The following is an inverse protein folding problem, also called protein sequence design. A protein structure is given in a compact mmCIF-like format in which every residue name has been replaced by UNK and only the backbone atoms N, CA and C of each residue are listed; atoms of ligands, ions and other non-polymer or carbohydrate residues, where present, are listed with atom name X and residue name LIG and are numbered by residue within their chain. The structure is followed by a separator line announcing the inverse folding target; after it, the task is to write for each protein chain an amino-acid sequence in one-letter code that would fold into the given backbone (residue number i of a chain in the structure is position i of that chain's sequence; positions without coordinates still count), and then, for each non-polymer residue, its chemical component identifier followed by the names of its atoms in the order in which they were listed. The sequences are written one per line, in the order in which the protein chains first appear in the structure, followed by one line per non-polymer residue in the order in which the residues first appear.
data_IF_855658161058
#
_entry.id   IF_855658161058
#
_cell.length_a   1.000
_cell.length_b   1.000
_cell.length_c   1.000
_cell.angle_alpha   90.00
_cell.angle_beta   90.00
_cell.angle_gamma   90.00
#
_symmetry.space_group_name_H-M   'P 1'
#
loop_
_entity.id
_entity.type
_entity.pdbx_description
1 polymer ?
#
# COMPACT_ATOMS: atom_id res chain seq x y z
N UNK A 1 4.35 5.95 19.93
CA UNK A 1 3.52 5.14 19.53
C UNK A 1 2.51 6.04 18.64
N UNK A 2 1.88 7.04 19.28
CA UNK A 2 0.62 7.68 18.83
C UNK A 2 1.09 8.00 17.78
N UNK A 3 2.19 8.71 17.36
CA UNK A 3 2.78 9.73 16.34
C UNK A 3 2.64 8.56 14.89
N UNK A 4 3.27 7.48 14.85
CA UNK A 4 3.33 6.33 14.24
C UNK A 4 2.21 6.03 13.09
N UNK A 5 1.25 6.20 14.99
CA UNK A 5 -0.55 5.49 14.85
C UNK A 5 -1.14 6.75 13.69
N UNK A 6 -0.50 7.70 14.22
CA UNK A 6 -1.49 9.32 12.88
C UNK A 6 -0.74 9.15 11.96
N UNK A 7 0.53 9.43 11.90
CA UNK A 7 0.82 9.05 10.63
C UNK A 7 0.39 8.11 9.13
N UNK A 8 0.44 6.65 10.24
CA UNK A 8 -0.20 5.83 9.23
C UNK A 8 -1.57 6.01 8.67
N UNK A 9 -2.69 6.53 9.52
CA UNK A 9 -3.61 6.73 9.66
C UNK A 9 -4.03 7.76 8.57
N UNK A 10 -3.32 8.65 8.59
CA UNK A 10 -3.32 9.93 7.75
C UNK A 10 -2.81 9.60 6.39
N UNK A 11 -2.02 8.58 6.30
CA UNK A 11 -1.57 8.35 5.37
C UNK A 11 -2.33 7.02 4.44
N UNK A 12 -3.15 6.25 5.09
CA UNK A 12 -4.23 5.51 4.07
C UNK A 12 -4.99 6.01 3.88
N UNK A 13 -5.53 6.83 4.77
CA UNK A 13 -6.93 8.69 3.94
C UNK A 13 -6.58 8.83 2.52
N UNK A 14 -4.68 9.40 2.87
CA UNK A 14 -4.91 10.42 1.50
C UNK A 14 -4.54 9.30 0.44
N UNK A 15 -3.68 8.29 0.74
CA UNK A 15 -3.64 7.50 -0.57
C UNK A 15 -5.17 7.08 -0.89
N UNK A 16 -6.34 6.89 -0.22
CA UNK A 16 -7.46 6.64 -0.20
C UNK A 16 -8.21 7.35 -1.29
N UNK A 17 -7.86 8.61 -1.26
CA UNK A 17 -8.10 9.56 -2.00
C UNK A 17 -7.13 10.47 -3.01
N UNK A 18 -6.05 10.98 -2.42
CA UNK A 18 -5.34 11.64 -3.63
C UNK A 18 -3.99 11.08 -4.14
N UNK A 19 -3.16 10.26 -2.78
CA UNK A 19 -1.96 10.49 -2.74
C UNK A 19 -1.77 8.95 -3.88
N UNK A 20 -0.41 9.22 -4.64
CA UNK A 20 0.03 8.25 -5.31
C UNK A 20 0.95 7.29 -5.05
N UNK A 21 1.47 7.18 -3.52
CA UNK A 21 2.44 6.91 -2.66
C UNK A 21 2.06 5.77 -2.07
N UNK A 22 2.86 4.87 -2.26
CA UNK A 22 2.68 3.35 -1.64
C UNK A 22 3.19 3.41 0.04
N UNK A 23 1.90 2.98 0.52
CA UNK A 23 2.22 3.24 2.09
C UNK A 23 3.25 2.22 2.51
N UNK A 24 3.75 1.00 1.75
CA UNK A 24 4.49 -0.15 2.67
C UNK A 24 5.90 0.34 2.86
N UNK A 25 6.27 1.82 2.00
CA UNK A 25 7.51 2.05 2.62
C UNK A 25 7.78 2.59 4.30
N UNK A 26 6.67 3.50 4.43
CA UNK A 26 6.63 3.72 6.16
C UNK A 26 5.98 2.38 6.69
N UNK A 27 5.43 1.21 6.38
CA UNK A 27 5.57 0.26 7.40
C UNK A 27 6.34 -0.78 7.62
N UNK A 28 7.26 -0.53 6.50
CA UNK A 28 8.19 -1.41 6.57
C UNK A 28 9.41 -0.60 7.44
N UNK A 29 9.56 0.98 7.52
CA UNK A 29 10.52 1.46 8.44
C UNK A 29 9.93 1.18 9.76
N UNK A 30 8.92 1.31 9.85
CA UNK A 30 8.15 1.29 11.37
C UNK A 30 8.21 -0.02 11.95
N UNK A 31 8.03 -1.53 10.98
CA UNK A 31 8.50 -2.95 11.10
C UNK A 31 10.12 -3.09 12.00
N UNK A 32 11.03 -2.14 11.67
CA UNK A 32 12.04 -2.13 12.31
C UNK A 32 12.36 -1.65 13.57
N UNK A 33 11.38 -1.25 14.07
CA UNK A 33 11.38 -0.85 15.33
C UNK A 33 10.74 -1.76 16.52
N UNK A 34 10.34 -3.35 15.63
CA UNK A 34 9.36 -3.92 16.70
C UNK A 34 7.92 -4.55 16.17
N UNK A 35 7.29 -5.38 15.82
CA UNK A 35 6.06 -6.38 15.65
C UNK A 35 4.76 -5.06 16.18
N UNK A 36 4.85 -5.14 17.15
CA UNK A 36 3.60 -3.75 17.79
C UNK A 36 3.86 -2.76 16.69
N UNK A 37 4.80 -1.95 16.35
CA UNK A 37 4.64 -0.54 15.40
C UNK A 37 3.75 -1.03 14.53
N UNK A 38 4.43 -2.35 13.41
CA UNK A 38 3.93 -2.44 12.60
C UNK A 38 2.80 -3.03 12.40
N UNK A 39 2.03 -3.55 13.73
CA UNK A 39 0.64 -4.13 13.49
C UNK A 39 -0.23 -2.88 13.66
N UNK A 40 0.08 -1.89 14.81
CA UNK A 40 -0.70 -0.52 14.87
C UNK A 40 -0.47 0.47 13.67
N UNK A 41 0.68 0.49 12.79
CA UNK A 41 0.31 1.53 11.73
C UNK A 41 -0.31 0.54 10.69
N UNK A 42 0.00 -0.94 10.42
CA UNK A 42 -1.12 -1.32 9.54
C UNK A 42 -2.39 -1.27 9.90
N UNK A 43 -2.93 -1.48 10.90
CA UNK A 43 -4.74 -1.22 11.28
C UNK A 43 -4.95 0.35 11.29
N UNK A 44 -3.91 1.35 11.65
CA UNK A 44 -4.20 2.92 11.07
C UNK A 44 -4.51 2.87 10.05
N UNK A 45 -3.51 1.84 9.16
CA UNK A 45 -3.89 2.60 7.94
C UNK A 45 -4.43 1.72 6.92
N UNK A 46 -5.58 0.36 7.80
CA UNK A 46 -6.79 0.08 7.12
C UNK A 46 -8.22 1.39 7.23
N UNK A 47 -7.89 1.35 8.66
CA UNK A 47 -8.88 2.59 9.09
C UNK A 47 -9.03 3.69 8.45
N UNK A 48 -7.69 4.27 8.21
CA UNK A 48 -7.82 5.48 6.80
C UNK A 48 -8.41 5.15 5.58
N UNK A 49 -8.00 4.18 5.15
CA UNK A 49 -7.98 4.10 3.85
C UNK A 49 -9.85 3.64 3.67
N UNK A 50 -10.65 2.92 5.13
CA UNK A 50 -11.80 2.88 4.97
C UNK A 50 -12.83 4.01 5.29
N UNK A 51 -12.28 5.20 5.52
CA UNK A 51 -12.72 6.60 6.19
C UNK A 51 -12.63 7.12 4.40
N UNK A 52 -11.79 7.13 4.10
CA UNK A 52 -11.21 7.36 2.60
C UNK A 52 -13.09 6.95 1.64
N UNK A 53 -13.00 5.57 1.73
CA UNK A 53 -13.78 5.36 0.77
C UNK A 53 -15.12 5.67 1.56
N UNK A 54 -15.41 5.81 2.44
CA UNK A 54 -16.46 6.74 2.81
C UNK A 54 -17.17 7.96 2.70
N UNK A 55 -15.64 8.70 2.94
CA UNK A 55 -15.30 10.15 1.84
C UNK A 55 -15.81 10.40 0.57
N UNK A 56 -15.37 9.33 -0.39
CA UNK A 56 -15.29 9.36 -1.72
C UNK A 56 -17.04 9.32 -1.60
N UNK A 57 -17.42 7.96 -1.42
CA UNK A 57 -18.68 7.79 -1.69
C UNK A 57 -19.89 9.25 -1.10
N UNK A 58 -19.12 9.84 0.26
CA UNK A 58 -20.35 11.26 0.15
C UNK A 58 -19.93 12.21 -0.64
N UNK A 59 -18.81 12.31 -1.40
CA UNK A 59 -18.45 12.96 -1.88
C UNK A 59 -18.97 13.03 -3.54
N UNK A 60 -19.05 11.62 -3.75
CA UNK A 60 -19.87 11.26 -5.33
C UNK A 60 -21.68 11.62 -5.08
N UNK A 61 -21.92 11.95 -4.21
CA UNK A 61 -23.42 12.32 -4.07
C UNK A 61 -23.81 13.49 -4.17
N UNK A 62 -22.52 14.34 -3.96
CA UNK A 62 -22.64 15.92 -4.43
C UNK A 62 -21.66 16.67 -5.82
N UNK A 63 -20.68 15.47 -6.42
CA UNK A 63 -19.60 16.02 -7.41
C UNK A 63 -20.08 14.71 -8.04
N UNK A 64 -19.92 14.96 -9.80
CA UNK A 64 -19.79 13.99 -10.72
C UNK A 64 -18.27 12.83 -10.73
N UNK A 65 -18.26 11.72 -10.81
CA UNK A 65 -17.46 10.78 -11.04
C UNK A 65 -16.40 11.43 -11.84
N UNK A 66 -16.47 11.84 -12.66
CA UNK A 66 -15.64 12.54 -13.61
C UNK A 66 -14.89 13.29 -13.19
N UNK A 67 -15.08 14.23 -12.13
CA UNK A 67 -14.64 14.94 -11.56
C UNK A 67 -13.18 14.96 -11.07
N UNK A 68 -13.77 13.00 -10.55
CA UNK A 68 -12.47 12.79 -9.57
C UNK A 68 -11.37 12.40 -10.45
N UNK A 69 -11.97 11.80 -12.32
CA UNK A 69 -11.30 10.80 -12.79
C UNK A 69 -10.40 12.18 -13.52
N UNK A 70 -10.74 13.45 -13.72
CA UNK A 70 -10.35 14.43 -14.27
C UNK A 70 -8.78 15.05 -13.38
N UNK A 71 -9.01 15.17 -12.19
CA UNK A 71 -8.37 15.12 -10.92
C UNK A 71 -7.18 14.21 -11.19
N UNK A 72 -7.66 12.74 -10.71
CA UNK A 72 -6.77 11.91 -10.92
C UNK A 72 -5.74 11.66 -12.16
N UNK A 73 -6.28 12.08 -13.12
CA UNK A 73 -5.76 12.37 -14.79
C UNK A 73 -4.09 12.96 -14.47
N UNK A 74 -4.01 13.87 -13.68
CA UNK A 74 -3.04 14.70 -13.14
C UNK A 74 -1.97 13.83 -12.75
N UNK A 75 -2.07 13.01 -11.84
CA UNK A 75 -1.27 11.94 -10.83
C UNK A 75 -0.36 11.21 -12.06
N UNK A 76 0.87 11.06 -11.52
CA UNK A 76 1.53 10.06 -12.49
C UNK A 76 0.81 8.64 -12.26
N UNK A 77 1.44 8.21 -13.38
CA UNK A 77 0.93 6.72 -13.62
C UNK A 77 -0.50 6.07 -13.55
N UNK A 78 -1.68 7.26 -13.78
CA UNK A 78 -2.86 7.07 -13.86
C UNK A 78 -3.02 6.45 -15.38
N UNK A 79 -3.51 5.40 -15.93
CA UNK A 79 -3.99 5.26 -16.99
C UNK A 79 -5.65 5.00 -16.94
N UNK A 80 -6.49 5.09 -17.57
CA UNK A 80 -8.05 5.04 -18.14
C UNK A 80 -8.17 4.34 -18.00
N UNK A 81 -7.30 2.86 -18.85
CA UNK A 81 -7.74 1.23 -18.67
C UNK A 81 -7.72 0.83 -16.93
N UNK A 82 -6.93 1.21 -16.30
CA UNK A 82 -7.28 1.28 -14.72
C UNK A 82 -8.89 0.90 -14.21
N UNK A 83 -9.53 1.98 -14.48
CA UNK A 83 -10.83 1.76 -14.15
C UNK A 83 -11.24 1.00 -14.73
N UNK A 84 -11.48 0.84 -15.93
CA UNK A 84 -12.36 -0.09 -16.68
C UNK A 84 -12.10 -1.86 -15.79
N UNK A 85 -10.61 -2.04 -15.87
CA UNK A 85 -10.23 -3.08 -14.79
C UNK A 85 -11.08 -3.08 -14.01
N UNK A 86 -10.71 -1.85 -13.18
CA UNK A 86 -11.69 -1.80 -11.72
C UNK A 86 -12.81 -2.47 -11.73
N UNK A 87 -13.68 -1.86 -12.53
CA UNK A 87 -14.73 -1.98 -13.46
C UNK A 87 -15.48 -3.81 -13.33
N UNK A 88 -14.59 -4.24 -14.03
CA UNK A 88 -14.46 -5.84 -14.29
C UNK A 88 -14.50 -6.47 -13.69
N UNK A 89 -13.40 -6.65 -12.87
CA UNK A 89 -13.09 -7.26 -11.41
C UNK A 89 -14.47 -7.30 -10.28
N UNK A 90 -15.28 -5.92 -10.18
CA UNK A 90 -16.31 -5.83 -9.64
C UNK A 90 -17.47 -5.94 -9.72
N UNK A 91 -17.30 -5.54 -11.43
CA UNK A 91 -18.33 -6.37 -11.55
C UNK A 91 -18.54 -8.33 -11.97
N UNK A 92 -17.77 -8.68 -11.95
CA UNK A 92 -17.58 -10.09 -12.00
C UNK A 92 -17.29 -10.88 -10.59
N UNK A 93 -16.98 -9.92 -9.53
CA UNK A 93 -17.20 -10.75 -8.59
C UNK A 93 -17.46 -9.68 -7.32
N UNK A 94 -18.22 -9.19 -7.31
CA UNK A 94 -18.81 -8.12 -6.72
C UNK A 94 -18.09 -7.24 -5.71
N UNK A 95 -17.93 -7.03 -4.46
CA UNK A 95 -16.94 -6.45 -3.57
C UNK A 95 -15.33 -7.43 -3.44
N UNK A 96 -15.88 -8.40 -3.32
CA UNK A 96 -14.50 -9.24 -3.68
C UNK A 96 -13.41 -8.99 -4.65
N UNK A 97 -13.46 -8.40 -5.75
CA UNK A 97 -12.89 -7.74 -6.88
C UNK A 97 -12.14 -6.94 -6.19
N UNK A 98 -12.34 -6.82 -5.07
CA UNK A 98 -11.21 -5.42 -4.22
C UNK A 98 -9.70 -6.41 -4.46
N UNK A 99 -10.04 -7.96 -3.87
CA UNK A 99 -8.96 -8.84 -3.49
C UNK A 99 -7.87 -8.88 -4.91
N UNK A 100 -8.15 -8.57 -6.09
CA UNK A 100 -7.56 -8.48 -7.18
C UNK A 100 -6.54 -6.74 -7.42
N UNK A 101 -6.92 -6.27 -6.41
CA UNK A 101 -6.24 -4.85 -6.21
C UNK A 101 -4.76 -4.88 -6.35
N UNK A 102 -4.45 -5.49 -4.87
CA UNK A 102 -2.97 -5.73 -4.60
C UNK A 102 -1.93 -6.14 -5.84
N UNK A 103 -2.21 -7.53 -6.52
CA UNK A 103 -1.77 -7.70 -7.56
C UNK A 103 -1.53 -6.99 -8.67
N UNK A 104 -3.00 -6.43 -9.28
CA UNK A 104 -2.78 -5.72 -10.55
C UNK A 104 -2.15 -4.41 -10.39
N UNK A 105 -1.98 -3.53 -9.00
CA UNK A 105 -1.19 -2.19 -8.74
C UNK A 105 -2.22 -1.07 -8.98
N UNK A 106 -3.72 -1.43 -9.10
CA UNK A 106 -4.53 -0.72 -9.22
C UNK A 106 -5.03 0.01 -7.70
N UNK A 107 -4.91 1.12 -7.82
CA UNK A 107 -5.09 2.31 -6.54
C UNK A 107 -6.13 1.92 -5.97
N UNK A 108 -6.47 1.68 -4.68
CA UNK A 108 -8.20 1.84 -3.93
C UNK A 108 -9.25 2.16 -4.14
N UNK A 109 -8.18 3.61 -4.58
CA UNK A 109 -9.70 4.60 -5.02
C UNK A 109 -10.27 4.41 -6.35
N UNK A 110 -9.56 3.80 -7.35
CA UNK A 110 -9.85 3.90 -8.62
C UNK A 110 -11.41 2.54 -8.38
N UNK A 111 -10.67 1.32 -7.03
CA UNK A 111 -12.04 0.47 -7.06
C UNK A 111 -13.34 0.83 -6.34
N UNK A 112 -13.12 1.99 -5.18
CA UNK A 112 -14.07 2.58 -4.63
C UNK A 112 -14.74 3.69 -5.54
N UNK A 113 -14.51 3.97 -6.39
CA UNK A 113 -15.10 4.87 -7.36
C UNK A 113 -15.87 3.92 -7.92
N UNK A 114 -15.25 3.28 -8.60
CA UNK A 114 -15.91 1.87 -9.42
C UNK A 114 -16.97 1.19 -8.85
N UNK A 115 -16.98 0.82 -7.61
CA UNK A 115 -17.71 0.29 -6.63
C UNK A 115 -19.14 1.23 -6.39
N UNK A 116 -18.66 2.79 -6.32
CA UNK A 116 -20.51 3.48 -6.72
C UNK A 116 -20.61 3.79 -7.61
N UNK A 117 -20.23 3.81 -8.87
CA UNK A 117 -20.84 3.56 -9.95
C UNK A 117 -21.41 2.19 -10.42
N UNK A 118 -21.49 0.95 -9.98
CA UNK A 118 -22.14 0.13 -10.50
C UNK A 118 -23.11 -0.35 -9.18
N UNK A 119 -23.15 0.88 -8.14
CA UNK A 119 -23.65 0.60 -6.93
C UNK A 119 -23.69 -0.56 -6.21
N UNK A 120 -22.21 -0.71 -6.12
CA UNK A 120 -22.02 -1.73 -4.84
C UNK A 120 -22.27 -0.77 -3.27
N UNK A 121 -22.73 -1.67 -2.47
CA UNK A 121 -23.05 -1.07 -0.74
C UNK A 121 -21.36 -0.83 -0.12
N UNK A 122 -21.75 0.50 0.20
CA UNK A 122 -20.43 1.47 1.04
C UNK A 122 -19.84 0.10 2.17
N UNK A 123 -21.48 -0.73 2.48
CA UNK A 123 -20.62 -1.78 3.84
C UNK A 123 -20.00 -3.16 3.09
N UNK A 124 -20.53 -3.87 1.78
CA UNK A 124 -19.49 -4.85 1.62
C UNK A 124 -18.09 -4.38 1.18
N UNK A 125 -17.99 -2.83 0.50
CA UNK A 125 -16.92 -2.50 -0.07
C UNK A 125 -15.99 -2.08 1.40
N UNK A 126 -16.18 -1.64 2.68
CA UNK A 126 -15.84 -1.62 4.03
C UNK A 126 -15.48 -3.35 4.48
N UNK A 127 -16.32 -4.06 4.11
CA UNK A 127 -15.99 -5.40 4.63
C UNK A 127 -14.68 -6.08 3.84
N UNK A 128 -14.80 -6.31 3.05
CA UNK A 128 -13.46 -6.59 1.92
C UNK A 128 -12.16 -5.74 1.94
N UNK A 129 -12.40 -4.40 2.30
CA UNK A 129 -11.18 -3.75 2.34
C UNK A 129 -10.23 -4.08 3.03
N UNK A 130 -10.31 -4.08 4.44
CA UNK A 130 -9.51 -4.86 5.38
C UNK A 130 -8.67 -6.29 4.76
N UNK A 131 -9.26 -7.08 4.35
CA UNK A 131 -9.02 -8.44 3.28
C UNK A 131 -8.20 -8.08 2.45
N UNK A 132 -8.09 -6.84 1.21
CA UNK A 132 -7.37 -6.54 0.12
C UNK A 132 -6.32 -5.75 0.57
N UNK A 133 -6.32 -5.14 1.97
CA UNK A 133 -5.50 -4.20 2.44
C UNK A 133 -4.62 -5.15 2.97
N UNK A 134 -5.19 -5.64 4.13
CA UNK A 134 -4.19 -6.28 5.21
C UNK A 134 -2.86 -7.56 3.99
N UNK A 135 -3.32 -7.95 2.65
CA UNK A 135 -2.37 -9.06 1.65
C UNK A 135 -1.23 -8.01 1.61
N UNK A 136 -1.43 -6.51 1.18
CA UNK A 136 0.11 -5.61 1.43
C UNK A 136 0.42 -5.69 2.14
N UNK A 137 -0.28 -5.24 3.54
CA UNK A 137 0.35 -4.43 4.59
C UNK A 137 1.01 -5.19 5.67
N UNK A 138 0.71 -6.87 5.67
CA UNK A 138 1.46 -7.45 6.09
C UNK A 138 2.30 -8.11 5.42
N UNK A 139 2.60 -8.33 4.58
CA UNK A 139 3.63 -8.74 3.33
C UNK A 139 4.92 -8.12 3.55
N UNK A 140 4.85 -7.05 3.74
CA UNK A 140 6.36 -6.11 3.35
C UNK A 140 6.68 -6.09 5.00
N UNK A 141 6.12 -5.96 6.12
CA UNK A 141 6.28 -6.05 7.75
C UNK A 141 7.04 -7.61 8.09
N UNK A 142 6.07 -8.59 7.78
CA UNK A 142 6.93 -9.61 7.56
C UNK A 142 8.09 -9.95 7.08
N UNK A 143 8.03 -9.97 5.83
CA UNK A 143 9.48 -9.79 4.98
C UNK A 143 10.67 -8.83 5.95
N UNK A 144 10.56 -7.87 6.53
CA UNK A 144 11.10 -6.94 7.41
C UNK A 144 11.41 -7.99 8.97
N UNK A 145 10.17 -8.19 9.15
CA UNK A 145 10.77 -8.50 10.71
C UNK A 145 11.59 -9.97 10.44
N UNK A 146 11.09 -10.93 9.26
CA UNK A 146 11.69 -12.27 8.68
C UNK A 146 13.42 -12.40 8.28
N UNK A 147 13.33 -11.01 7.83
CA UNK A 147 14.67 -10.37 7.39
C UNK A 147 15.87 -10.33 8.55
N UNK A 148 15.23 -9.30 9.81
CA UNK A 148 15.70 -8.94 10.88
C UNK A 148 16.11 -10.28 11.68
N UNK A 149 15.42 -11.22 11.75
CA UNK A 149 15.56 -11.93 12.42
C UNK A 149 16.47 -13.23 11.82
N UNK A 150 16.33 -13.57 10.25
CA UNK A 150 17.08 -14.43 9.52
C UNK A 150 18.67 -13.73 9.63
N UNK A 151 19.43 -12.58 9.69
CA UNK A 151 20.60 -11.59 9.30
C UNK A 151 21.08 -12.20 10.09
N UNK A 152 21.00 -12.09 11.48
CA UNK A 152 21.60 -12.30 12.74
C UNK A 152 22.20 -13.78 12.35
N UNK A 153 21.39 -14.75 11.87
CA UNK A 153 21.72 -16.34 11.68
C UNK A 153 22.87 -16.35 10.58
N UNK A 154 22.57 -15.67 10.15
CA UNK A 154 23.54 -16.07 8.78
C UNK A 154 24.68 -15.35 9.02
N UNK A 155 24.99 -14.49 9.43
CA UNK A 155 25.80 -13.70 10.14
C UNK A 155 26.96 -14.57 10.89
N UNK A 156 26.02 -14.89 11.52
CA UNK A 156 26.86 -15.53 12.84
C UNK A 156 27.57 -17.36 12.56
N UNK A 157 27.36 -17.16 11.23
CA UNK A 157 28.32 -18.31 10.04
C UNK A 157 29.55 -17.65 9.65
N UNK A 158 29.96 -16.38 9.80
CA UNK A 158 30.86 -15.19 9.23
C UNK A 158 32.08 -15.35 10.35
N UNK A 159 33.11 -15.21 9.71
CA UNK A 159 34.15 -15.47 10.35
C UNK A 159 34.29 -13.52 11.64
N UNK A 160 35.01 -14.10 12.52
CA UNK A 160 34.83 -13.12 14.04
C UNK A 160 35.12 -11.62 13.60
N UNK A 161 36.28 -11.67 12.84
CA UNK A 161 36.50 -9.94 12.05
C UNK A 161 35.54 -9.27 11.47
N UNK A 162 34.41 -10.13 10.30
CA UNK A 162 33.44 -9.83 9.98
C UNK A 162 32.19 -9.45 10.78
N UNK A 163 32.40 -10.18 12.02
CA UNK A 163 31.27 -9.73 12.99
C UNK A 163 31.57 -8.64 13.54
N UNK A 164 32.40 -8.61 14.40
CA UNK A 164 32.95 -7.15 14.74
C UNK A 164 32.63 -5.99 13.61
N UNK A 165 33.10 -6.05 12.49
CA UNK A 165 32.70 -4.68 11.39
C UNK A 165 31.13 -4.35 11.63
N UNK A 166 30.29 -5.82 12.04
CA UNK A 166 29.14 -5.87 11.18
C UNK A 166 28.60 -5.33 13.10
N UNK A 167 28.89 -5.41 14.01
CA UNK A 167 28.64 -5.05 15.23
C UNK A 167 28.69 -3.58 15.65
N UNK A 168 29.81 -3.17 14.64
CA UNK A 168 30.28 -1.13 14.48
C UNK A 168 29.07 -0.66 13.55
N UNK A 169 28.64 -1.22 12.80
CA UNK A 169 27.35 -1.04 11.61
C UNK A 169 26.47 -0.86 11.90
N UNK A 170 25.33 -0.33 13.13
CA UNK A 170 23.85 -0.78 13.34
C UNK A 170 23.36 -1.41 12.31
N UNK A 171 23.12 -3.06 12.33
CA UNK A 171 22.53 -3.18 11.64
C UNK A 171 20.97 -3.12 10.93
N UNK A 172 20.26 -1.96 11.76
CA UNK A 172 19.29 -1.21 11.71
C UNK A 172 19.54 -0.11 10.41
N UNK A 173 20.37 0.36 10.45
CA UNK A 173 21.05 1.32 9.38
C UNK A 173 21.41 0.62 7.92
N UNK A 174 21.90 -0.65 8.17
CA UNK A 174 22.03 -1.45 6.51
C UNK A 174 20.66 -2.25 6.39
N UNK A 175 19.88 -2.59 7.34
CA UNK A 175 18.26 -2.81 7.08
C UNK A 175 17.39 -1.66 5.73
N UNK A 176 17.57 -0.40 6.77
CA UNK A 176 16.79 0.55 6.63
C UNK A 176 17.32 1.03 5.11
N UNK A 177 18.87 1.01 4.75
CA UNK A 177 19.20 0.79 3.17
C UNK A 177 18.37 0.39 2.43
N UNK A 178 18.94 -1.06 2.37
CA UNK A 178 18.33 -2.22 1.99
C UNK A 178 16.87 -1.65 1.48
N UNK A 179 16.10 -1.83 2.75
CA UNK A 179 14.77 -1.07 2.33
C UNK A 179 14.66 0.01 1.39
N UNK A 180 14.97 1.01 1.53
CA UNK A 180 15.25 2.72 1.05
C UNK A 180 15.58 1.86 -0.83
N UNK A 181 16.52 1.41 -0.85
CA UNK A 181 16.73 0.47 -2.31
C UNK A 181 16.03 -0.12 -3.02
N UNK A 182 15.32 -1.01 -2.23
CA UNK A 182 14.55 -1.99 -2.12
C UNK A 182 13.34 -1.17 -3.09
N UNK A 183 12.76 -0.38 -2.04
CA UNK A 183 11.35 0.69 -2.70
C UNK A 183 11.94 1.85 -4.09
N UNK A 184 12.95 1.72 -4.14
CA UNK A 184 13.10 2.86 -4.83
C UNK A 184 13.37 1.99 -6.15
N UNK A 185 14.01 0.80 -5.94
CA UNK A 185 13.71 0.01 -7.29
C UNK A 185 12.18 -0.67 -7.51
N UNK A 186 11.42 -0.97 -6.62
CA UNK A 186 9.99 -1.35 -6.91
C UNK A 186 9.51 -0.17 -7.40
N UNK A 187 9.50 1.49 -7.34
CA UNK A 187 8.81 2.74 -7.76
C UNK A 187 9.39 2.70 -9.01
N UNK A 188 10.54 2.51 -9.25
CA UNK A 188 11.18 2.88 -10.65
C UNK A 188 10.68 1.81 -11.93
N UNK A 189 10.88 0.63 -11.30
CA UNK A 189 10.23 -0.51 -11.64
C UNK A 189 8.33 -0.53 -11.69
N UNK A 190 7.50 -0.16 -11.24
CA UNK A 190 6.26 0.06 -11.11
C UNK A 190 5.65 1.09 -11.87
N UNK A 191 6.41 2.44 -11.77
CA UNK A 191 5.60 3.66 -12.41
C UNK A 191 6.17 3.61 -14.11
N UNK A 192 7.75 2.94 -14.13
CA UNK A 192 8.75 2.80 -15.35
C UNK A 192 7.99 2.06 -16.44
N UNK A 193 7.98 0.57 -15.77
CA UNK A 193 7.50 -0.64 -16.48
C UNK A 193 5.88 -1.28 -16.25
N UNK A 194 5.97 -1.64 -15.34
CA UNK A 194 4.85 -2.26 -14.69
C UNK A 194 3.59 -1.83 -15.20
N UNK A 195 3.11 -0.24 -14.83
CA UNK A 195 2.10 0.76 -15.20
C UNK A 195 1.75 0.88 -16.56
N UNK A 196 3.25 1.11 -17.74
CA UNK A 196 3.00 1.36 -18.86
C UNK A 196 2.50 0.25 -19.88
N UNK A 197 3.43 -0.84 -19.50
CA UNK A 197 3.31 -1.99 -19.73
C UNK A 197 1.96 -2.73 -20.00
N UNK A 198 1.30 -2.79 -19.05
CA UNK A 198 -0.53 -3.72 -18.10
C UNK A 198 -1.35 -2.51 -18.92
N UNK A 199 -1.51 -0.97 -18.27
CA UNK A 199 -2.44 -0.31 -18.51
C UNK A 199 -1.99 1.09 -19.89
N UNK A 200 -0.94 0.86 -19.82
CA UNK A 200 -0.73 1.65 -21.33
C UNK A 200 -1.94 1.57 -22.40
N UNK A 201 -1.37 3.10 -23.19
CA UNK A 201 -2.23 2.49 -24.31
C UNK A 201 -1.77 1.96 -25.67
#
# INVERSE_FOLDING_TARGET
MGIIIFISFFWGYNEGLWFFIIPDIALSIFALKGWKPALYSTLATVFGSMLAAVTLFILLRFYKADTFTHIWSSFPGFYPKMLSVARLDLSTDGARGLLNGPTSGIPYRFYALEAYMINISILDLLIWTPLARLQRVILAPVAVLTLKWLLPKIFSRLPLRAQRHLKKHSLNKSLLLVICLYWIYIYVWYWGNFLPSTYGP
#
